data_IF_373254912301
#
_entry.id   IF_373254912301
#
_cell.length_a   1.000
_cell.length_b   1.000
_cell.length_c   1.000
_cell.angle_alpha   90.00
_cell.angle_beta   90.00
_cell.angle_gamma   90.00
#
_symmetry.space_group_name_H-M   'P 1'
#
loop_
_entity.id
_entity.type
_entity.pdbx_description
1 polymer ?
#
# COMPACT_ATOMS: atom_id res chain seq x y z
N UNK A 1 22.02 38.97 -16.40
CA UNK A 1 20.37 38.91 -15.88
C UNK A 1 20.14 37.90 -15.77
N UNK A 2 20.46 37.32 -14.00
CA UNK A 2 20.47 36.10 -13.54
C UNK A 2 18.70 35.28 -13.95
N UNK A 3 18.70 34.14 -14.59
CA UNK A 3 17.14 33.80 -14.69
C UNK A 3 17.17 32.60 -13.46
N UNK A 4 16.56 32.97 -12.23
CA UNK A 4 16.02 32.12 -11.11
C UNK A 4 15.16 31.35 -12.03
N UNK A 5 15.33 29.45 -11.82
CA UNK A 5 14.08 28.78 -12.14
C UNK A 5 13.48 28.80 -11.08
N UNK A 6 12.27 29.31 -11.07
CA UNK A 6 11.06 29.04 -10.05
C UNK A 6 10.70 27.99 -10.19
N UNK A 7 11.04 26.49 -9.64
CA UNK A 7 10.36 25.84 -9.89
C UNK A 7 8.77 25.29 -9.62
N UNK A 8 7.60 25.53 -9.63
CA UNK A 8 6.51 25.50 -9.85
C UNK A 8 6.34 24.00 -9.07
N UNK A 9 6.30 24.16 -7.89
CA UNK A 9 6.28 22.50 -7.46
C UNK A 9 4.30 22.24 -8.07
N UNK A 10 4.07 21.60 -9.04
CA UNK A 10 3.09 21.25 -9.59
C UNK A 10 2.04 20.24 -8.43
N UNK A 11 1.41 20.81 -7.93
CA UNK A 11 0.49 20.02 -6.71
C UNK A 11 -0.44 19.41 -7.89
N UNK A 12 -0.59 17.84 -7.56
CA UNK A 12 -1.02 16.82 -8.14
C UNK A 12 -2.19 16.63 -7.25
N UNK A 13 -3.22 16.89 -7.95
CA UNK A 13 -4.99 16.50 -6.84
C UNK A 13 -4.73 15.07 -6.49
N UNK A 14 -5.47 14.53 -5.10
CA UNK A 14 -5.48 13.66 -4.88
C UNK A 14 -6.00 12.50 -5.36
N UNK A 15 -7.40 12.73 -5.97
CA UNK A 15 -7.83 11.66 -7.34
C UNK A 15 -7.21 11.37 -8.19
N UNK A 16 -6.47 12.76 -9.02
CA UNK A 16 -5.64 12.16 -10.28
C UNK A 16 -4.15 11.03 -9.54
N UNK A 17 -4.00 11.36 -8.26
CA UNK A 17 -2.96 10.17 -7.89
C UNK A 17 -3.53 9.05 -7.59
N UNK A 18 -4.74 8.74 -7.40
CA UNK A 18 -5.50 7.70 -7.28
C UNK A 18 -6.02 6.94 -8.24
N UNK A 19 -6.54 7.69 -9.42
CA UNK A 19 -6.95 7.27 -10.87
C UNK A 19 -5.61 6.50 -11.50
N UNK A 20 -4.23 7.78 -11.31
CA UNK A 20 -2.73 6.59 -12.21
C UNK A 20 -2.59 5.55 -11.20
N UNK A 21 -2.93 5.68 -9.65
CA UNK A 21 -2.44 4.35 -8.82
C UNK A 21 -3.68 3.09 -9.54
N UNK A 22 -4.95 3.48 -9.33
CA UNK A 22 -5.80 2.45 -10.32
C UNK A 22 -5.11 1.53 -11.48
N UNK A 23 -4.89 2.54 -12.55
CA UNK A 23 -4.44 2.11 -13.33
C UNK A 23 -3.51 1.52 -13.62
N UNK A 24 -2.20 1.80 -12.87
CA UNK A 24 -1.16 0.46 -12.37
C UNK A 24 -1.61 -0.49 -11.74
N UNK A 25 -2.82 -0.83 -10.69
CA UNK A 25 -3.16 -1.50 -10.33
C UNK A 25 -3.61 -2.67 -11.17
N UNK A 26 -4.70 -2.52 -12.34
CA UNK A 26 -5.10 -2.75 -13.37
C UNK A 26 -4.17 -3.70 -14.38
N UNK A 27 -3.10 -2.53 -14.58
CA UNK A 27 -2.13 -3.33 -15.42
C UNK A 27 -1.34 -5.02 -14.98
N UNK A 28 -1.39 -4.27 -13.59
CA UNK A 28 -0.36 -5.58 -12.83
C UNK A 28 0.98 -4.89 -12.36
N UNK A 29 1.47 -5.32 -11.26
CA UNK A 29 2.50 -5.09 -10.79
C UNK A 29 3.52 -5.86 -10.56
N UNK A 30 5.01 -5.64 -10.72
CA UNK A 30 5.90 -6.22 -11.00
C UNK A 30 5.54 -7.81 -11.49
N UNK A 31 6.22 -8.85 -10.80
CA UNK A 31 6.02 -10.06 -10.86
C UNK A 31 4.65 -11.04 -10.38
N UNK A 32 3.53 -10.07 -9.99
CA UNK A 32 2.17 -10.51 -9.90
C UNK A 32 2.14 -10.99 -8.48
N UNK A 33 3.10 -11.43 -7.46
CA UNK A 33 2.90 -10.98 -6.13
C UNK A 33 2.01 -10.47 -4.65
N UNK A 34 2.33 -9.41 -5.95
CA UNK A 34 1.33 -8.09 -5.02
C UNK A 34 0.03 -7.16 -6.43
N UNK A 35 -0.89 -7.43 -5.62
CA UNK A 35 -1.67 -6.52 -6.60
C UNK A 35 -2.85 -5.98 -5.89
N UNK A 36 -3.36 -4.45 -6.01
CA UNK A 36 -4.39 -3.75 -5.22
C UNK A 36 -5.39 -3.42 -6.12
N UNK A 37 -6.61 -2.71 -5.88
CA UNK A 37 -7.56 -2.44 -6.70
C UNK A 37 -8.69 -1.50 -5.32
N UNK A 38 -9.61 -1.05 -6.41
CA UNK A 38 -10.65 -0.17 -5.26
C UNK A 38 -11.74 -1.29 -5.11
N UNK A 39 -12.09 -1.32 -3.63
CA UNK A 39 -12.77 -1.84 -3.08
C UNK A 39 -14.51 -2.00 -3.59
N UNK A 40 -14.82 -1.02 -3.53
CA UNK A 40 -15.84 -0.57 -4.36
C UNK A 40 -16.02 0.44 -5.21
N UNK A 41 -16.11 0.09 -6.70
CA UNK A 41 -16.09 0.60 -8.18
C UNK A 41 -16.90 2.13 -8.30
N UNK A 42 -18.20 2.17 -7.21
CA UNK A 42 -18.91 2.86 -7.31
C UNK A 42 -18.29 4.27 -6.41
N UNK A 43 -17.32 3.99 -5.61
CA UNK A 43 -16.93 4.85 -4.58
C UNK A 43 -16.28 6.14 -5.42
N UNK A 44 -16.87 7.22 -5.96
CA UNK A 44 -16.45 8.47 -6.34
C UNK A 44 -15.23 9.17 -5.69
N UNK A 45 -15.09 8.81 -3.96
CA UNK A 45 -13.84 9.55 -3.81
C UNK A 45 -12.35 8.37 -3.85
N UNK A 46 -12.49 7.34 -4.14
CA UNK A 46 -11.49 6.28 -4.33
C UNK A 46 -10.52 5.89 -2.63
N UNK A 47 -11.85 5.74 -1.55
CA UNK A 47 -11.37 5.63 -0.36
C UNK A 47 -11.13 4.30 0.50
N UNK A 48 -11.84 3.50 -0.24
CA UNK A 48 -11.20 2.08 0.11
C UNK A 48 -10.53 1.20 -1.16
N UNK A 49 -9.71 0.52 -0.66
CA UNK A 49 -8.95 -0.46 -1.17
C UNK A 49 -8.69 -1.86 -1.02
N UNK A 50 -8.60 -2.56 -1.95
CA UNK A 50 -7.79 -3.90 -1.65
C UNK A 50 -6.86 -4.08 -2.09
N UNK A 51 -5.88 -4.65 -1.40
CA UNK A 51 -4.44 -5.42 -1.38
C UNK A 51 -4.80 -6.67 -1.48
N UNK A 52 -3.95 -7.22 -2.13
CA UNK A 52 -3.52 -8.89 -2.11
C UNK A 52 -1.81 -9.27 -1.86
N UNK A 53 -1.56 -9.89 -1.02
CA UNK A 53 0.19 -10.28 -1.50
C UNK A 53 0.34 -11.83 -1.31
N UNK A 54 0.85 -12.72 -1.85
CA UNK A 54 1.19 -13.78 -1.77
C UNK A 54 2.38 -13.86 -1.61
N UNK A 55 2.73 -14.80 -0.46
CA UNK A 55 3.70 -15.16 0.78
C UNK A 55 4.72 -15.37 -0.20
N UNK A 56 6.25 -14.88 0.00
CA UNK A 56 7.34 -14.84 -0.73
C UNK A 56 7.35 -16.65 -0.80
N UNK A 57 8.12 -17.25 -1.40
CA UNK A 57 8.90 -18.42 -1.27
C UNK A 57 10.20 -18.36 0.09
N UNK A 58 9.94 -19.23 0.38
CA UNK A 58 11.08 -19.88 1.10
C UNK A 58 11.11 -18.69 2.68
N UNK A 59 9.69 -19.04 3.65
CA UNK A 59 9.59 -18.44 4.17
C UNK A 59 7.96 -19.22 4.69
N UNK A 60 7.68 -18.98 6.23
CA UNK A 60 6.03 -19.73 6.51
C UNK A 60 4.93 -19.32 5.90
N UNK A 61 5.11 -18.25 4.98
CA UNK A 61 3.81 -17.35 4.50
C UNK A 61 4.14 -18.29 3.04
N UNK A 62 4.88 -18.90 2.31
CA UNK A 62 4.76 -19.24 1.16
C UNK A 62 3.81 -19.70 0.49
N UNK A 63 3.09 -19.84 -0.81
CA UNK A 63 1.75 -20.15 -1.43
C UNK A 63 0.56 -19.50 -0.39
N UNK A 64 0.71 -18.59 0.78
CA UNK A 64 -0.69 -18.19 1.40
C UNK A 64 -0.86 -16.79 0.65
N UNK A 65 -1.96 -16.26 0.52
CA UNK A 65 -2.82 -15.12 -0.08
C UNK A 65 -3.20 -14.68 1.38
N UNK A 66 -2.62 -12.95 1.02
CA UNK A 66 -3.38 -12.38 2.76
C UNK A 66 -4.24 -11.21 1.49
N UNK A 67 -5.17 -10.75 2.00
CA UNK A 67 -5.87 -9.72 2.05
C UNK A 67 -5.67 -8.64 2.71
N UNK A 68 -5.87 -7.46 2.32
CA UNK A 68 -5.12 -5.93 2.96
C UNK A 68 -6.44 -5.16 2.35
N UNK A 69 -7.24 -4.55 3.27
CA UNK A 69 -8.10 -3.20 3.65
C UNK A 69 -6.99 -2.23 3.60
N UNK A 70 -6.98 -1.44 2.70
CA UNK A 70 -6.08 0.11 2.49
C UNK A 70 -7.62 1.30 2.51
N UNK A 71 -7.26 2.15 3.34
CA UNK A 71 -8.31 3.50 3.32
C UNK A 71 -7.42 4.67 3.37
N UNK A 72 -7.51 5.20 2.41
CA UNK A 72 -6.85 6.48 2.05
C UNK A 72 -7.90 7.71 2.13
N UNK A 73 -7.66 8.38 3.34
CA UNK A 73 -8.13 9.50 3.60
C UNK A 73 -8.20 10.73 2.78
N UNK A 74 -8.48 11.52 2.77
CA UNK A 74 -8.73 13.56 2.28
C UNK A 74 -7.33 14.45 2.38
N UNK A 75 -6.38 13.47 3.27
CA UNK A 75 -5.22 13.86 3.37
C UNK A 75 -4.20 12.89 2.31
N UNK A 76 -4.25 11.96 1.71
CA UNK A 76 -3.64 11.43 1.21
C UNK A 76 -3.31 12.21 -0.37
N UNK A 77 -2.60 12.24 -0.99
CA UNK A 77 -1.34 11.61 -0.54
C UNK A 77 -0.03 12.40 0.62
N UNK A 78 -0.74 12.79 1.36
CA UNK A 78 0.41 13.93 2.33
C UNK A 78 0.53 13.03 3.32
N UNK A 79 -0.28 12.36 3.59
CA UNK A 79 -0.79 11.26 4.64
C UNK A 79 -0.43 9.64 4.20
N UNK A 80 0.17 8.94 4.54
CA UNK A 80 -0.43 7.25 3.85
C UNK A 80 -1.22 6.59 4.16
N UNK A 81 -1.95 5.81 3.47
CA UNK A 81 -2.90 5.23 3.74
C UNK A 81 -2.99 4.49 4.81
N UNK A 82 -3.91 4.42 5.70
CA UNK A 82 -4.45 3.48 6.79
C UNK A 82 -4.59 1.87 5.91
N UNK A 83 -3.41 0.69 6.93
CA UNK A 83 -3.23 -0.22 6.09
C UNK A 83 -3.92 -1.56 7.34
N UNK A 84 -4.68 -2.61 7.01
CA UNK A 84 -5.08 -3.89 7.78
C UNK A 84 -5.25 -4.73 7.03
N UNK A 85 -4.98 -6.05 7.72
CA UNK A 85 -4.95 -7.07 7.26
C UNK A 85 -6.10 -7.43 7.68
N UNK A 86 -7.02 -8.05 6.03
CA UNK A 86 -8.25 -8.46 6.57
C UNK A 86 -7.77 -10.17 7.31
N UNK A 87 -7.09 -10.76 6.53
CA UNK A 87 -6.86 -12.45 6.92
C UNK A 87 -5.64 -12.02 7.94
N UNK A 88 -6.47 -13.15 9.41
CA UNK A 88 -5.57 -13.17 10.29
C UNK A 88 -4.02 -13.64 9.91
N UNK A 89 -3.05 -12.95 10.57
CA UNK A 89 -1.62 -13.05 9.90
C UNK A 89 -0.77 -12.88 11.29
N UNK A 90 0.45 -13.60 11.54
CA UNK A 90 1.37 -13.79 12.73
C UNK A 90 2.18 -13.14 12.27
N UNK A 91 2.46 -11.64 12.31
CA UNK A 91 3.56 -11.11 12.22
C UNK A 91 4.11 -10.05 12.89
N UNK A 92 5.28 -10.01 13.29
CA UNK A 92 5.79 -9.12 14.20
C UNK A 92 5.14 -7.53 13.73
N UNK A 93 5.06 -7.10 13.11
CA UNK A 93 4.49 -5.49 12.40
C UNK A 93 2.80 -5.73 12.45
N UNK A 94 2.27 -6.68 12.80
CA UNK A 94 0.69 -6.91 13.09
C UNK A 94 0.30 -6.92 14.38
N UNK A 95 -0.76 -5.89 14.49
CA UNK A 95 -1.45 -6.36 15.78
C UNK A 95 -2.60 -7.82 15.76
N UNK A 96 -2.38 -8.36 16.35
CA UNK A 96 -2.71 -9.63 16.64
C UNK A 96 -4.35 -9.52 16.30
N UNK A 97 -4.71 -8.42 17.45
CA UNK A 97 -6.24 -8.32 17.84
C UNK A 97 -6.89 -7.61 17.18
N UNK A 98 -6.24 -6.53 16.05
CA UNK A 98 -7.12 -5.58 14.95
C UNK A 98 -6.54 -5.98 13.71
N UNK A 99 -5.69 -6.65 13.36
CA UNK A 99 -5.19 -6.22 12.02
C UNK A 99 -4.44 -5.58 11.84
N UNK A 100 -4.41 -4.24 12.50
CA UNK A 100 -3.86 -3.20 12.26
C UNK A 100 -2.09 -3.38 12.01
N UNK A 101 -1.60 -2.86 11.05
CA UNK A 101 -0.25 -2.72 11.27
C UNK A 101 0.54 -1.22 12.13
N UNK A 102 1.63 -1.61 13.02
CA UNK A 102 1.58 -0.77 14.32
C UNK A 102 2.68 -0.12 13.85
N UNK A 103 3.38 -0.08 12.89
CA UNK A 103 4.71 0.81 12.58
C UNK A 103 4.28 1.67 11.04
N UNK A 104 4.32 3.08 11.17
CA UNK A 104 4.45 3.59 9.92
C UNK A 104 5.51 2.92 8.49
N UNK A 105 4.84 2.75 7.94
CA UNK A 105 5.39 2.22 6.32
C UNK A 105 6.92 3.06 6.52
N UNK A 106 7.39 3.93 6.89
CA UNK A 106 8.59 4.59 6.62
C UNK A 106 10.13 3.86 7.59
N UNK A 107 9.56 2.78 8.74
CA UNK A 107 10.71 2.13 9.36
C UNK A 107 10.61 0.50 9.03
N UNK A 108 10.09 0.39 7.71
CA UNK A 108 10.57 -0.92 7.44
C UNK A 108 11.82 -1.33 7.06
N UNK A 109 12.95 -0.31 7.37
CA UNK A 109 13.61 -0.40 7.59
C UNK A 109 14.61 -1.56 8.41
N UNK A 110 13.83 -1.47 9.35
CA UNK A 110 13.99 -2.33 10.90
C UNK A 110 13.98 -3.53 11.19
N UNK A 111 13.18 -4.53 9.76
CA UNK A 111 12.46 -5.62 9.64
C UNK A 111 13.59 -6.76 9.27
N UNK A 112 13.74 -7.85 9.67
CA UNK A 112 14.24 -8.91 9.57
C UNK A 112 14.46 -8.91 7.58
N UNK A 113 15.46 -9.02 7.32
CA UNK A 113 15.20 -9.60 5.45
C UNK A 113 14.37 -10.37 5.02
N UNK A 114 13.98 -11.61 6.05
CA UNK A 114 13.10 -12.86 6.25
C UNK A 114 11.50 -12.48 5.85
N UNK A 115 11.24 -11.35 6.72
CA UNK A 115 9.84 -11.11 6.35
C UNK A 115 10.03 -9.32 5.66
N UNK A 116 10.93 -8.95 5.41
CA UNK A 116 10.59 -7.47 4.61
C UNK A 116 9.47 -8.00 3.29
N UNK A 117 9.22 -9.05 2.42
CA UNK A 117 9.11 -9.46 1.41
C UNK A 117 7.51 -9.26 1.49
N UNK A 118 6.95 -9.45 2.95
CA UNK A 118 5.31 -9.22 3.20
C UNK A 118 4.96 -7.69 3.87
N UNK A 119 6.02 -7.32 4.03
CA UNK A 119 5.86 -5.69 4.37
C UNK A 119 5.89 -4.84 3.58
N UNK A 120 6.81 -5.06 2.31
CA UNK A 120 7.43 -4.00 1.20
C UNK A 120 7.11 -4.27 -0.14
N UNK A 121 6.33 -5.01 -0.28
CA UNK A 121 5.69 -4.97 -1.24
C UNK A 121 3.75 -4.84 -1.23
#
# INVERSE_FOLDING_TARGET
MTLSSGGSSVVVPRNFRLLEELERGEKGIGDGTVSYGMDDGDDIYMRSWTGTIIGPLNTVHEGRIYQLKLFCDKDYPEMPPSVRFHSRINMACVNHDTGLIIEHWASCHKIPKRQKGVATT
#
